data_IF_026796068176
#
_entry.id   IF_026796068176
#
_cell.length_a   1.000
_cell.length_b   1.000
_cell.length_c   1.000
_cell.angle_alpha   90.00
_cell.angle_beta   90.00
_cell.angle_gamma   90.00
#
_symmetry.space_group_name_H-M   'P 1'
#
loop_
_entity.id
_entity.type
_entity.pdbx_description
1 polymer ?
#
# COMPACT_ATOMS: atom_id res chain seq x y z
N UNK A 1 -13.50 59.88 24.15
CA UNK A 1 -12.64 59.04 24.54
C UNK A 1 -12.38 57.69 23.95
N UNK A 2 -11.14 57.46 23.85
CA UNK A 2 -10.98 56.26 22.99
C UNK A 2 -11.12 55.91 21.69
N UNK A 3 -9.75 55.56 21.39
CA UNK A 3 -9.48 55.48 19.32
C UNK A 3 -9.30 53.90 19.34
N UNK A 4 -9.60 53.51 18.13
CA UNK A 4 -9.94 52.44 17.65
C UNK A 4 -7.90 52.40 17.11
N UNK A 5 -7.14 51.47 17.47
CA UNK A 5 -5.81 51.26 16.76
C UNK A 5 -5.96 49.84 15.93
N UNK A 6 -5.90 50.48 14.78
CA UNK A 6 -5.53 49.50 13.46
C UNK A 6 -4.10 49.36 13.39
N UNK A 7 -3.45 48.12 13.61
CA UNK A 7 -1.68 48.35 13.34
C UNK A 7 -1.54 47.64 12.07
N UNK A 8 -1.02 47.46 10.99
CA UNK A 8 -0.80 47.05 9.95
C UNK A 8 1.06 47.18 10.12
N UNK A 9 1.34 46.43 9.85
CA UNK A 9 2.98 45.75 9.98
C UNK A 9 3.48 45.77 8.35
N UNK A 10 3.82 47.20 8.02
CA UNK A 10 4.92 47.26 6.94
C UNK A 10 5.94 45.98 6.60
N UNK A 11 5.73 45.73 5.48
CA UNK A 11 7.00 44.47 4.52
C UNK A 11 8.29 45.77 4.63
N UNK A 12 9.18 45.05 5.03
CA UNK A 12 10.67 45.62 4.87
C UNK A 12 11.08 44.65 3.59
N UNK A 13 11.70 45.68 2.76
CA UNK A 13 12.45 45.01 2.28
C UNK A 13 13.57 44.70 2.22
N UNK A 14 14.21 43.87 1.83
CA UNK A 14 15.69 43.45 2.21
C UNK A 14 16.76 43.57 0.95
N UNK A 15 17.73 43.89 1.32
CA UNK A 15 18.84 44.49 0.32
C UNK A 15 19.28 43.36 -0.97
N UNK A 16 18.99 43.63 -1.82
CA UNK A 16 19.79 43.01 -2.87
C UNK A 16 21.22 41.82 -2.97
N UNK A 17 21.53 41.13 -2.05
CA UNK A 17 22.83 40.89 -2.11
C UNK A 17 22.89 39.21 -2.61
N UNK A 18 23.51 39.24 -3.72
CA UNK A 18 23.42 38.11 -4.64
C UNK A 18 24.57 37.38 -3.93
N UNK A 19 24.76 35.74 -3.34
CA UNK A 19 25.55 34.66 -3.20
C UNK A 19 25.98 34.48 -4.02
N UNK A 20 27.83 34.42 -4.05
CA UNK A 20 28.41 33.84 -5.02
C UNK A 20 27.87 32.23 -5.39
N UNK A 21 28.12 31.86 -6.44
CA UNK A 21 27.96 30.40 -6.32
C UNK A 21 28.41 29.30 -5.76
N UNK A 22 27.73 28.89 -5.17
CA UNK A 22 27.85 27.47 -4.37
C UNK A 22 28.36 26.60 -5.13
N UNK A 23 29.77 26.02 -4.43
CA UNK A 23 30.22 25.38 -4.94
C UNK A 23 29.78 23.93 -4.76
N UNK A 24 29.36 23.44 -5.60
CA UNK A 24 28.72 21.79 -5.95
C UNK A 24 29.58 20.76 -5.06
N UNK A 25 29.01 20.81 -3.86
CA UNK A 25 29.42 19.83 -3.21
C UNK A 25 28.76 18.39 -3.24
N UNK A 26 30.24 17.52 -4.50
CA UNK A 26 29.70 16.22 -4.70
C UNK A 26 29.37 15.41 -3.46
N UNK A 27 27.56 15.23 -3.69
CA UNK A 27 27.41 14.23 -2.54
C UNK A 27 28.44 12.81 -2.56
N UNK A 28 28.64 12.81 -1.54
CA UNK A 28 29.36 11.48 -1.35
C UNK A 28 28.01 10.44 -1.63
N UNK A 29 28.60 9.39 -2.17
CA UNK A 29 27.31 8.34 -2.63
C UNK A 29 27.38 7.37 -1.27
N UNK A 30 25.50 7.45 -1.11
CA UNK A 30 25.03 6.51 0.06
C UNK A 30 26.18 4.79 0.00
N UNK A 31 26.32 4.31 0.92
CA UNK A 31 26.36 3.12 0.67
C UNK A 31 25.58 2.02 0.20
N UNK A 32 25.68 1.29 -0.86
CA UNK A 32 24.93 0.97 -1.27
C UNK A 32 23.64 -0.31 -0.32
N UNK A 33 22.63 -0.21 -0.25
CA UNK A 33 21.59 -1.02 0.40
C UNK A 33 21.73 -1.97 -0.06
N UNK A 34 21.36 -3.27 1.04
CA UNK A 34 21.85 -4.45 1.16
C UNK A 34 20.47 -5.13 0.07
N UNK A 35 21.04 -5.76 -1.12
CA UNK A 35 19.93 -6.59 -1.86
C UNK A 35 18.67 -7.42 -0.98
N UNK A 36 17.77 -7.91 -1.15
CA UNK A 36 17.16 -8.69 -1.05
C UNK A 36 17.30 -9.53 -1.24
N UNK A 37 17.55 -10.56 -0.34
CA UNK A 37 17.79 -12.22 -0.45
C UNK A 37 16.75 -13.00 -1.67
N UNK A 38 17.24 -13.34 -2.05
CA UNK A 38 16.23 -14.04 -3.71
C UNK A 38 15.24 -14.56 -3.12
N UNK A 39 15.45 -15.39 -1.83
CA UNK A 39 14.49 -16.06 -0.78
C UNK A 39 13.02 -15.53 -0.51
N UNK A 40 13.70 -13.52 -0.41
CA UNK A 40 12.60 -12.90 0.48
C UNK A 40 11.66 -12.25 -0.84
N UNK A 41 12.29 -12.00 -2.34
CA UNK A 41 12.08 -11.87 -3.65
C UNK A 41 10.94 -12.37 -4.14
N UNK A 42 10.95 -14.05 -3.84
CA UNK A 42 10.57 -15.57 -4.14
C UNK A 42 8.90 -15.49 -3.37
N UNK A 43 9.05 -14.52 -2.33
CA UNK A 43 7.80 -14.69 -1.32
C UNK A 43 6.97 -14.21 -2.02
N UNK A 44 5.94 -15.06 -2.08
CA UNK A 44 4.57 -14.78 -2.69
C UNK A 44 3.77 -13.29 -1.93
N UNK A 45 3.92 -12.32 -2.14
CA UNK A 45 3.29 -10.94 -1.84
C UNK A 45 1.93 -11.13 -2.14
N UNK A 46 0.76 -10.62 -0.96
CA UNK A 46 -0.56 -10.64 -1.27
C UNK A 46 -1.14 -9.55 -2.49
N UNK A 47 -1.28 -10.01 -3.71
CA UNK A 47 -2.36 -9.53 -4.85
C UNK A 47 -2.84 -8.35 -4.58
N UNK A 48 -3.14 -7.20 -4.16
CA UNK A 48 -3.83 -5.91 -4.19
C UNK A 48 -4.65 -6.32 -5.74
N UNK A 49 -6.14 -6.52 -5.51
CA UNK A 49 -6.93 -6.86 -6.68
C UNK A 49 -7.52 -5.51 -6.77
N UNK A 50 -7.79 -5.02 -8.12
CA UNK A 50 -8.41 -3.96 -8.10
C UNK A 50 -9.75 -4.13 -8.11
N UNK A 51 -10.48 -2.75 -7.77
CA UNK A 51 -12.12 -3.35 -8.06
C UNK A 51 -12.73 -3.47 -9.52
N UNK A 52 -13.81 -4.37 -9.38
CA UNK A 52 -14.07 -4.78 -10.55
C UNK A 52 -14.54 -3.20 -11.51
N UNK A 53 -14.16 -2.99 -12.58
CA UNK A 53 -14.26 -1.75 -12.93
C UNK A 53 -15.97 -2.11 -13.95
N UNK A 54 -16.24 -1.14 -14.16
CA UNK A 54 -17.94 -1.10 -14.74
C UNK A 54 -17.42 -0.91 -16.40
N UNK A 55 -16.89 -1.64 -17.35
CA UNK A 55 -16.78 -1.02 -18.64
C UNK A 55 -17.46 -0.53 -19.24
N UNK A 56 -16.58 0.55 -19.93
CA UNK A 56 -16.98 2.01 -20.33
C UNK A 56 -17.58 2.89 -19.75
N UNK A 57 -18.06 2.87 -18.62
CA UNK A 57 -18.25 3.73 -17.48
C UNK A 57 -17.12 4.97 -16.84
N UNK A 58 -17.21 6.05 -17.63
CA UNK A 58 -16.19 7.12 -17.23
C UNK A 58 -15.95 6.91 -15.66
N UNK A 59 -14.44 6.75 -15.37
CA UNK A 59 -13.77 6.49 -13.66
C UNK A 59 -14.48 7.64 -13.03
N UNK A 60 -15.09 8.93 -13.11
CA UNK A 60 -15.58 9.72 -12.33
C UNK A 60 -16.27 9.35 -12.11
N UNK A 61 -17.51 9.05 -12.80
CA UNK A 61 -19.02 8.72 -12.37
C UNK A 61 -18.64 7.26 -11.68
N UNK A 62 -17.98 6.48 -11.91
CA UNK A 62 -17.85 5.31 -10.52
C UNK A 62 -17.63 5.28 -9.41
N UNK A 63 -16.44 6.73 -8.95
CA UNK A 63 -16.21 6.79 -8.35
C UNK A 63 -17.46 7.88 -7.50
N UNK A 64 -17.65 8.52 -7.95
CA UNK A 64 -18.96 9.39 -7.23
C UNK A 64 -19.89 8.27 -6.78
N UNK A 65 -20.02 6.74 -7.56
CA UNK A 65 -21.12 5.97 -6.99
C UNK A 65 -20.57 5.40 -5.82
N UNK A 66 -19.50 4.80 -5.82
CA UNK A 66 -18.58 4.23 -4.75
C UNK A 66 -18.45 5.17 -3.41
N UNK A 67 -18.40 6.87 -3.41
CA UNK A 67 -18.17 7.73 -2.33
C UNK A 67 -19.38 7.88 -1.84
N UNK A 68 -20.90 7.67 -2.48
CA UNK A 68 -22.19 8.19 -2.15
C UNK A 68 -22.74 7.86 -0.67
N UNK A 69 -22.01 6.72 -0.26
CA UNK A 69 -22.56 6.26 0.89
C UNK A 69 -21.07 6.52 2.53
N UNK A 70 -20.68 7.27 1.98
CA UNK A 70 -18.79 7.47 2.75
C UNK A 70 -18.83 6.55 3.61
N UNK A 71 -18.68 5.12 2.97
CA UNK A 71 -17.97 4.22 3.34
C UNK A 71 -16.68 3.91 2.87
N UNK A 72 -16.00 3.29 4.40
CA UNK A 72 -14.22 3.62 3.90
C UNK A 72 -13.80 1.99 2.95
N UNK A 73 -14.27 1.12 2.80
CA UNK A 73 -13.99 0.01 2.10
C UNK A 73 -14.12 0.79 0.60
N UNK A 74 -15.92 1.63 0.29
CA UNK A 74 -15.77 1.97 -1.40
C UNK A 74 -14.70 3.38 -1.64
N UNK A 75 -14.47 3.86 -0.31
CA UNK A 75 -13.45 5.28 -0.46
C UNK A 75 -12.11 4.45 -1.16
N UNK A 76 -11.80 2.93 -0.30
CA UNK A 76 -10.18 2.28 -0.84
C UNK A 76 -10.77 2.18 -2.27
N UNK A 77 -11.72 1.24 -2.83
CA UNK A 77 -12.50 0.74 -3.85
C UNK A 77 -12.13 2.30 -4.86
N UNK A 78 -12.51 3.52 -4.65
CA UNK A 78 -12.49 4.33 -5.55
C UNK A 78 -10.86 4.94 -5.50
N UNK A 79 -9.99 5.02 -4.57
CA UNK A 79 -8.80 4.95 -4.89
C UNK A 79 -8.11 4.50 -6.08
N UNK A 80 -8.79 2.63 -5.40
CA UNK A 80 -8.00 1.77 -6.34
C UNK A 80 -7.81 2.35 -8.02
N UNK A 81 -9.44 2.52 -8.06
CA UNK A 81 -9.88 2.82 -9.25
C UNK A 81 -9.14 4.04 -9.85
N UNK A 82 -9.05 5.20 -9.31
CA UNK A 82 -8.04 6.76 -9.92
C UNK A 82 -7.06 6.19 -9.76
N UNK A 83 -6.28 5.38 -9.09
CA UNK A 83 -4.36 4.97 -8.68
C UNK A 83 -4.42 4.14 -10.08
N UNK A 84 -5.31 3.34 -10.50
CA UNK A 84 -4.89 2.27 -11.56
C UNK A 84 -5.50 3.00 -12.70
N UNK A 85 -5.97 4.13 -12.95
CA UNK A 85 -6.26 5.11 -14.24
C UNK A 85 -4.90 6.00 -14.45
N UNK A 86 -4.26 6.24 -12.81
CA UNK A 86 -2.90 7.07 -13.07
C UNK A 86 -1.86 6.41 -13.36
N UNK A 87 -1.77 5.25 -13.15
CA UNK A 87 -0.95 4.72 -13.62
C UNK A 87 -0.99 3.62 -15.01
N UNK A 88 -2.52 3.77 -15.73
CA UNK A 88 -2.70 3.58 -17.12
C UNK A 88 -1.94 4.55 -17.71
N UNK A 89 -2.95 5.75 -17.59
CA UNK A 89 -2.48 7.02 -18.37
C UNK A 89 -1.13 7.54 -18.42
N UNK A 90 -0.23 7.11 -17.28
CA UNK A 90 1.26 7.23 -17.41
C UNK A 90 2.28 6.30 -18.52
N UNK A 91 1.80 4.79 -18.12
CA UNK A 91 2.73 4.11 -18.83
C UNK A 91 1.64 3.22 -19.90
N UNK A 92 0.43 3.71 -20.39
CA UNK A 92 -0.78 3.21 -21.69
C UNK A 92 -1.02 1.53 -21.25
N UNK A 93 -0.15 0.54 -20.07
CA UNK A 93 -0.32 -0.99 -19.43
C UNK A 93 -0.06 -0.57 -18.25
N UNK A 94 -0.67 -1.46 -17.39
CA UNK A 94 -0.70 -2.20 -16.15
C UNK A 94 -0.62 -3.62 -15.69
N UNK A 95 -0.14 -3.71 -15.02
CA UNK A 95 -0.20 -5.28 -14.93
C UNK A 95 -1.14 -6.02 -13.90
N UNK A 96 -1.78 -6.57 -14.98
CA UNK A 96 -3.37 -7.29 -14.12
C UNK A 96 -2.73 -8.74 -14.12
N UNK A 97 -3.23 -9.21 -13.03
CA UNK A 97 -3.58 -10.50 -12.37
C UNK A 97 -4.33 -11.47 -13.03
N UNK A 98 -3.42 -12.39 -13.52
CA UNK A 98 -3.97 -13.66 -14.00
C UNK A 98 -4.28 -14.79 -13.37
N UNK A 99 -5.60 -15.11 -13.31
CA UNK A 99 -5.87 -15.91 -12.61
C UNK A 99 -5.85 -17.37 -13.13
N UNK A 100 -5.56 -18.11 -13.75
CA UNK A 100 -4.95 -18.85 -14.75
C UNK A 100 -3.48 -19.08 -14.35
N UNK A 101 -2.51 -18.15 -14.81
CA UNK A 101 -1.30 -18.17 -14.71
C UNK A 101 -0.62 -18.24 -13.22
N UNK A 102 -1.76 -17.57 -12.08
CA UNK A 102 -1.76 -17.17 -10.84
C UNK A 102 -0.50 -16.37 -11.09
N UNK A 103 -0.35 -15.42 -11.86
CA UNK A 103 0.96 -14.72 -12.06
C UNK A 103 0.40 -13.39 -12.66
N UNK A 104 1.04 -12.38 -12.81
CA UNK A 104 1.40 -10.80 -13.37
C UNK A 104 0.95 -10.88 -14.78
N UNK A 105 0.59 -10.39 -15.56
CA UNK A 105 0.77 -9.85 -17.37
C UNK A 105 0.67 -8.68 -17.45
N UNK A 106 0.97 -8.41 -18.93
CA UNK A 106 0.61 -7.07 -19.69
C UNK A 106 -1.04 -7.20 -19.76
N UNK A 107 -1.74 -6.39 -20.04
CA UNK A 107 -2.78 -6.07 -20.80
C UNK A 107 -2.56 -6.47 -21.91
N UNK A 108 -4.17 -7.37 -22.43
CA UNK A 108 -4.37 -7.44 -24.08
C UNK A 108 -5.37 -6.24 -24.74
N UNK A 109 -5.59 -6.25 -26.18
CA UNK A 109 -5.78 -4.95 -26.73
C UNK A 109 -7.19 -4.90 -26.27
N UNK A 110 -7.83 -5.84 -25.72
CA UNK A 110 -9.76 -5.39 -25.15
C UNK A 110 -9.56 -4.75 -24.08
N UNK A 111 -8.40 -5.13 -23.28
CA UNK A 111 -8.47 -4.23 -21.54
C UNK A 111 -7.88 -3.26 -22.02
N UNK A 112 -6.80 -3.21 -22.84
CA UNK A 112 -5.88 -1.49 -23.34
C UNK A 112 -7.44 -0.60 -23.40
N UNK A 113 -8.02 -1.50 -24.34
CA UNK A 113 -9.16 -0.30 -25.02
C UNK A 113 -10.35 0.39 -23.60
N UNK A 114 -10.82 -0.93 -22.76
CA UNK A 114 -11.58 -0.64 -21.95
C UNK A 114 -10.84 0.81 -21.05
N UNK A 115 -9.38 0.02 -20.44
CA UNK A 115 -9.27 1.08 -19.64
C UNK A 115 -9.06 2.22 -20.22
N UNK A 116 -8.86 2.47 -21.68
CA UNK A 116 -8.35 4.01 -22.33
C UNK A 116 -9.81 4.31 -22.56
N UNK A 117 -11.37 3.66 -22.23
CA UNK A 117 -12.09 4.85 -22.30
C UNK A 117 -12.41 5.21 -21.14
N UNK A 118 -11.92 4.12 -19.94
CA UNK A 118 -12.85 4.63 -18.06
C UNK A 118 -12.15 5.93 -17.56
N UNK A 119 -10.78 5.35 -17.97
CA UNK A 119 -9.53 6.59 -18.22
C UNK A 119 -9.55 7.65 -18.93
N UNK A 120 -10.16 7.77 -20.04
CA UNK A 120 -9.87 8.77 -20.54
C UNK A 120 -10.55 10.32 -20.82
N UNK A 121 -11.29 10.65 -19.42
CA UNK A 121 -11.46 11.76 -19.24
C UNK A 121 -11.56 11.51 -17.89
N UNK A 122 -10.36 11.31 -17.03
CA UNK A 122 -9.69 11.13 -15.88
C UNK A 122 -9.09 12.86 -15.33
N UNK A 123 -9.76 13.48 -14.82
CA UNK A 123 -9.30 14.99 -14.67
C UNK A 123 -8.27 15.09 -13.90
N UNK A 124 -7.56 15.89 -13.47
CA UNK A 124 -6.48 16.30 -13.26
C UNK A 124 -6.75 16.39 -11.31
N UNK A 125 -8.10 17.05 -11.45
CA UNK A 125 -8.58 16.82 -9.95
C UNK A 125 -9.11 15.64 -9.30
N UNK A 126 -9.56 14.76 -10.04
CA UNK A 126 -10.13 13.42 -9.95
C UNK A 126 -8.50 12.83 -9.59
N UNK A 127 -7.48 12.75 -10.04
CA UNK A 127 -6.19 11.95 -9.85
C UNK A 127 -5.67 12.88 -8.66
N UNK A 128 -5.65 13.91 -8.13
CA UNK A 128 -4.87 14.47 -6.58
C UNK A 128 -6.41 13.94 -5.74
N UNK A 129 -7.57 14.43 -5.89
CA UNK A 129 -8.67 13.48 -4.65
C UNK A 129 -8.43 12.12 -4.09
N UNK A 130 -7.39 11.38 -5.44
CA UNK A 130 -7.53 9.93 -4.81
C UNK A 130 -6.78 9.79 -3.03
N UNK A 131 -6.11 11.19 -2.86
CA UNK A 131 -5.63 10.94 -1.34
C UNK A 131 -6.41 11.25 -0.33
N UNK A 132 -7.58 12.07 -0.57
CA UNK A 132 -8.74 12.04 -0.01
C UNK A 132 -9.63 11.34 0.41
N UNK A 133 -9.52 10.10 -0.57
CA UNK A 133 -10.23 8.60 -0.40
C UNK A 133 -9.49 7.80 0.29
N UNK A 134 -8.14 7.92 -0.07
CA UNK A 134 -7.37 6.81 0.78
C UNK A 134 -7.31 7.24 2.26
N UNK A 135 -7.09 8.65 2.62
CA UNK A 135 -7.30 9.30 4.07
C UNK A 135 -8.75 9.02 4.68
N UNK A 136 -9.52 8.83 3.81
CA UNK A 136 -10.69 8.15 4.85
C UNK A 136 -10.75 6.67 4.84
N UNK A 137 -10.39 5.97 3.61
CA UNK A 137 -10.04 4.22 4.34
C UNK A 137 -8.74 3.98 5.19
N UNK A 138 -8.14 4.42 5.28
CA UNK A 138 -6.94 4.77 6.47
C UNK A 138 -7.53 4.92 7.61
N UNK A 139 -8.62 5.54 7.79
CA UNK A 139 -9.20 5.96 9.20
C UNK A 139 -9.96 4.92 9.23
N UNK A 140 -10.97 4.70 8.62
CA UNK A 140 -11.60 3.63 8.96
C UNK A 140 -11.21 2.20 9.01
N UNK A 141 -9.68 2.09 8.86
CA UNK A 141 -8.83 0.65 8.94
C UNK A 141 -8.98 -0.52 8.30
N UNK A 142 -8.99 0.18 6.87
CA UNK A 142 -9.20 -0.45 5.96
C UNK A 142 -8.02 -1.26 5.20
N UNK A 143 -7.97 -2.65 5.22
CA UNK A 143 -7.11 -3.70 5.04
C UNK A 143 -6.19 -3.42 3.49
N UNK A 144 -4.48 -2.79 3.54
CA UNK A 144 -4.00 -2.31 2.63
C UNK A 144 -3.94 -0.88 2.34
N UNK A 145 -5.06 -0.07 2.58
CA UNK A 145 -4.97 1.28 2.73
C UNK A 145 -3.83 1.99 3.28
N UNK A 146 -3.55 1.72 4.51
CA UNK A 146 -1.73 2.38 4.67
C UNK A 146 -0.61 2.04 4.20
N UNK A 147 -0.57 1.03 3.74
CA UNK A 147 0.05 0.58 2.55
C UNK A 147 0.21 1.28 1.50
N UNK A 148 -0.94 1.66 0.49
CA UNK A 148 -1.23 2.32 -0.14
C UNK A 148 -0.46 3.92 -0.37
N UNK A 149 -0.92 4.26 1.29
CA UNK A 149 -1.21 5.69 1.69
C UNK A 149 0.41 5.68 1.73
N UNK A 150 1.61 5.29 2.45
CA UNK A 150 2.95 4.79 2.85
C UNK A 150 3.37 4.89 1.15
N UNK A 151 3.02 4.04 0.11
CA UNK A 151 2.96 4.27 -0.96
C UNK A 151 3.03 5.69 -1.95
N UNK A 152 1.70 6.29 -2.12
CA UNK A 152 1.65 7.54 -2.80
C UNK A 152 2.65 8.10 -2.53
N UNK A 153 3.18 8.66 -1.10
CA UNK A 153 4.61 9.42 -0.81
C UNK A 153 4.13 10.83 0.12
N UNK A 154 4.95 12.04 0.30
CA UNK A 154 4.20 13.21 0.60
C UNK A 154 3.55 13.84 -0.35
N UNK A 155 2.49 14.24 -0.14
CA UNK A 155 1.31 14.48 -1.77
C UNK A 155 1.29 13.85 -2.67
N UNK A 156 1.82 12.44 -2.79
CA UNK A 156 1.03 11.91 -3.92
C UNK A 156 2.56 12.07 -4.70
N UNK A 157 3.74 12.93 -4.19
CA UNK A 157 4.77 12.11 -5.12
C UNK A 157 5.73 11.66 -4.12
N UNK A 158 5.92 10.36 -4.23
CA UNK A 158 7.06 9.31 -3.80
C UNK A 158 8.54 9.75 -4.07
N UNK A 159 8.98 10.77 -4.39
CA UNK A 159 10.23 10.94 -5.51
C UNK A 159 10.73 11.81 -3.81
N UNK A 160 9.83 12.82 -3.70
CA UNK A 160 10.09 13.83 -2.46
C UNK A 160 11.04 12.98 -1.22
N UNK A 161 10.40 12.20 -0.66
CA UNK A 161 11.16 11.08 0.33
C UNK A 161 12.83 11.27 0.01
N UNK A 162 13.00 11.18 -1.17
CA UNK A 162 14.98 11.31 -1.83
C UNK A 162 15.08 12.85 -2.28
N UNK A 163 14.32 13.33 -2.82
CA UNK A 163 14.88 14.74 -3.59
C UNK A 163 14.57 15.90 -2.25
N UNK A 164 13.90 15.99 -1.36
CA UNK A 164 13.63 16.92 -0.26
C UNK A 164 13.04 16.39 0.66
N UNK A 165 14.17 15.72 1.40
CA UNK A 165 14.40 14.56 2.78
C UNK A 165 14.02 15.37 4.25
N UNK A 166 14.78 16.62 4.29
CA UNK A 166 14.70 17.50 5.31
C UNK A 166 13.68 18.86 5.32
N UNK A 167 12.75 18.58 4.27
CA UNK A 167 11.10 19.00 4.66
C UNK A 167 10.86 18.92 5.30
N UNK A 168 10.13 20.21 6.11
CA UNK A 168 9.22 19.56 7.36
C UNK A 168 7.90 18.80 7.20
N UNK A 169 7.42 19.63 6.09
CA UNK A 169 5.87 18.40 5.83
C UNK A 169 6.26 16.90 5.43
N UNK A 170 7.65 16.68 4.75
CA UNK A 170 7.80 15.38 4.19
C UNK A 170 8.36 14.44 5.56
N UNK A 171 9.04 15.45 6.34
CA UNK A 171 9.30 14.45 8.02
C UNK A 171 7.83 13.94 8.52
N UNK A 172 7.04 14.96 8.44
CA UNK A 172 5.56 15.13 9.03
C UNK A 172 5.31 13.96 8.42
N UNK A 173 4.76 13.84 7.04
CA UNK A 173 4.21 12.86 6.13
C UNK A 173 4.83 11.60 6.67
N UNK A 174 6.39 11.46 6.79
CA UNK A 174 7.02 9.94 7.33
C UNK A 174 6.64 9.66 8.46
N UNK A 175 6.45 10.81 9.43
CA UNK A 175 6.16 10.01 10.82
C UNK A 175 4.68 9.60 10.71
N UNK A 176 3.54 10.21 10.05
CA UNK A 176 2.36 9.44 9.77
C UNK A 176 2.04 8.28 9.48
N UNK A 177 3.00 8.13 7.81
CA UNK A 177 3.24 7.05 7.07
C UNK A 177 3.49 5.74 7.69
N UNK A 178 4.32 5.89 8.74
CA UNK A 178 5.09 5.04 9.51
C UNK A 178 4.17 4.38 10.80
N UNK A 179 3.40 5.72 11.32
CA UNK A 179 2.74 5.21 12.50
C UNK A 179 1.15 4.54 12.48
N UNK A 180 0.81 5.05 11.07
CA UNK A 180 -0.29 4.46 10.24
C UNK A 180 0.22 2.96 9.73
N UNK A 181 1.49 2.43 9.48
CA UNK A 181 2.30 1.32 9.09
C UNK A 181 1.81 0.29 10.21
N UNK A 182 2.84 0.61 11.46
CA UNK A 182 2.95 0.05 12.47
C UNK A 182 1.50 -0.11 13.60
N UNK A 183 0.51 0.71 13.06
CA UNK A 183 -1.10 0.45 13.67
C UNK A 183 -1.75 -0.52 12.88
N UNK A 184 -1.49 0.07 11.85
CA UNK A 184 -2.16 -1.84 10.74
C UNK A 184 -1.50 -3.10 10.99
N UNK A 185 -0.18 -3.09 11.23
CA UNK A 185 0.41 -4.56 11.36
C UNK A 185 -0.06 -4.97 12.88
N UNK A 186 -0.35 -4.08 13.97
CA UNK A 186 -0.75 -4.45 14.92
C UNK A 186 -2.05 -5.19 15.11
N UNK A 187 -3.10 -4.74 13.92
CA UNK A 187 -4.19 -5.05 13.73
C UNK A 187 -4.09 -6.18 12.92
N UNK A 188 -3.04 -7.01 12.20
CA UNK A 188 -2.78 -8.04 11.58
C UNK A 188 -3.23 -8.13 10.16
N UNK A 189 -3.22 -6.75 9.57
CA UNK A 189 -3.32 -6.40 8.05
C UNK A 189 -2.13 -6.74 7.53
N UNK A 190 -2.16 -8.08 6.69
CA UNK A 190 -1.42 -8.91 5.79
C UNK A 190 -0.33 -7.92 5.34
N UNK A 191 -1.21 -7.12 4.51
CA UNK A 191 -0.26 -6.51 3.57
C UNK A 191 0.43 -5.38 4.01
N UNK A 192 0.22 -4.50 5.52
CA UNK A 192 1.29 -4.07 6.39
C UNK A 192 2.11 -5.11 6.73
N UNK A 193 1.80 -6.01 7.06
CA UNK A 193 2.88 -7.12 7.78
C UNK A 193 3.93 -7.48 6.50
N UNK A 194 3.36 -7.49 5.85
CA UNK A 194 4.27 -7.95 4.58
C UNK A 194 5.07 -6.75 3.83
N UNK A 195 4.71 -5.99 4.11
CA UNK A 195 5.22 -4.57 3.17
C UNK A 195 6.13 -3.64 4.57
N UNK A 196 5.67 -3.67 5.57
CA UNK A 196 6.33 -3.06 6.36
C UNK A 196 7.50 -4.01 6.89
N UNK A 197 7.47 -5.41 6.79
CA UNK A 197 8.34 -6.64 7.49
C UNK A 197 9.26 -6.12 6.36
N UNK A 198 9.49 -6.18 5.47
CA UNK A 198 10.46 -5.94 4.32
C UNK A 198 11.31 -5.14 4.68
N UNK A 199 10.48 -3.20 4.60
CA UNK A 199 11.16 -2.59 5.15
C UNK A 199 12.00 -2.20 6.48
N UNK A 200 11.56 -3.03 7.46
CA UNK A 200 12.08 -2.96 8.71
C UNK A 200 13.39 -4.01 8.82
N UNK A 201 13.42 -4.84 7.55
CA UNK A 201 14.15 -6.05 7.71
C UNK A 201 15.51 -5.12 7.08
N UNK A 202 15.50 -4.20 6.31
CA UNK A 202 16.37 -3.97 5.02
C UNK A 202 16.47 -2.49 4.56
N UNK A 203 15.72 -1.44 5.64
CA UNK A 203 15.84 -0.12 5.67
C UNK A 203 14.58 0.58 4.10
N UNK A 204 14.30 1.49 4.45
CA UNK A 204 13.63 2.64 3.20
C UNK A 204 14.01 3.62 3.32
N UNK A 205 13.78 4.14 2.54
CA UNK A 205 12.82 5.99 2.90
C UNK A 205 12.21 6.19 4.16
N UNK A 206 10.99 5.56 4.40
CA UNK A 206 10.45 5.82 5.99
C UNK A 206 11.04 5.33 7.13
N UNK A 207 11.92 4.45 7.14
CA UNK A 207 12.77 4.35 8.04
C UNK A 207 13.87 3.16 8.37
N UNK A 208 14.76 3.92 8.96
CA UNK A 208 15.91 3.43 9.16
C UNK A 208 15.76 1.23 9.41
N UNK A 209 16.51 -0.04 9.50
CA UNK A 209 16.03 -0.87 9.30
C UNK A 209 16.16 -1.22 10.80
N UNK A 210 15.44 -2.47 11.41
CA UNK A 210 14.76 -2.75 12.54
C UNK A 210 14.68 -4.03 12.19
N UNK A 211 15.77 -5.24 11.84
CA UNK A 211 15.67 -6.25 11.86
C UNK A 211 15.26 -7.65 12.85
N UNK A 212 14.96 -7.21 13.22
CA UNK A 212 14.39 -7.79 14.57
C UNK A 212 12.65 -7.86 14.40
N UNK A 213 12.13 -6.54 14.38
CA UNK A 213 10.68 -5.77 14.07
C UNK A 213 10.37 -6.70 12.77
N UNK A 214 11.21 -6.32 11.69
CA UNK A 214 10.46 -7.22 10.60
C UNK A 214 10.57 -8.43 10.20
N UNK A 215 11.71 -9.14 11.13
CA UNK A 215 11.48 -10.56 10.87
C UNK A 215 10.24 -11.01 12.01
N UNK A 216 9.57 -10.15 12.86
CA UNK A 216 8.61 -10.37 13.58
C UNK A 216 7.43 -10.56 12.62
N UNK A 217 7.25 -9.37 12.27
CA UNK A 217 5.65 -8.85 11.07
C UNK A 217 5.97 -9.84 9.95
N UNK A 218 7.04 -10.90 9.92
CA UNK A 218 6.91 -11.89 9.08
C UNK A 218 6.21 -13.25 9.55
N UNK A 219 6.64 -13.36 10.72
CA UNK A 219 6.57 -14.58 11.52
C UNK A 219 4.50 -14.32 11.78
N UNK A 220 4.77 -13.07 12.01
CA UNK A 220 2.95 -12.93 12.41
C UNK A 220 1.77 -13.20 11.19
N UNK A 221 2.50 -12.68 10.11
CA UNK A 221 2.01 -13.14 8.82
C UNK A 221 1.86 -14.72 8.49
N UNK A 222 2.70 -15.18 8.88
CA UNK A 222 2.44 -16.95 8.91
C UNK A 222 2.01 -17.36 9.59
N UNK A 223 1.49 -16.80 10.91
CA UNK A 223 0.98 -17.60 12.21
C UNK A 223 -0.67 -17.07 11.16
N UNK A 224 -0.93 -16.09 11.21
CA UNK A 224 -2.18 -15.90 10.69
C UNK A 224 -2.62 -16.84 9.26
N UNK A 225 -1.44 -16.48 7.89
CA UNK A 225 -2.21 -17.30 7.21
C UNK A 225 -2.36 -18.55 7.43
N UNK A 226 -1.26 -19.16 8.14
CA UNK A 226 -1.94 -20.78 9.02
C UNK A 226 -2.71 -21.20 9.15
N UNK A 227 -3.50 -20.01 10.17
CA UNK A 227 -5.14 -20.46 10.47
C UNK A 227 -6.39 -20.26 9.84
N UNK A 228 -5.75 -20.04 8.36
CA UNK A 228 -6.53 -19.94 7.19
C UNK A 228 -6.15 -21.17 6.06
N UNK A 229 -5.10 -21.68 5.75
CA UNK A 229 -4.63 -22.25 4.96
C UNK A 229 -5.08 -23.64 5.30
N UNK A 230 -5.18 -24.94 4.66
CA UNK A 230 -5.28 -25.86 4.65
C UNK A 230 -3.62 -26.69 5.51
N UNK A 231 -4.12 -27.54 6.12
CA UNK A 231 -2.36 -28.07 6.81
C UNK A 231 -1.31 -28.56 5.75
N UNK A 232 -0.49 -28.16 6.07
CA UNK A 232 0.98 -28.31 4.97
C UNK A 232 0.59 -27.21 3.67
N UNK A 233 -0.02 -26.38 3.81
CA UNK A 233 0.15 -25.24 2.63
C UNK A 233 1.80 -24.35 2.89
N UNK A 234 2.43 -24.39 1.84
CA UNK A 234 3.77 -24.12 1.58
C UNK A 234 3.73 -22.88 1.78
N UNK A 235 2.92 -21.79 1.38
CA UNK A 235 3.15 -20.62 1.57
C UNK A 235 2.65 -20.47 3.72
N UNK A 236 2.39 -20.87 3.94
CA UNK A 236 2.24 -21.29 5.66
C UNK A 236 3.27 -21.35 6.08
N UNK A 237 3.91 -22.54 5.53
CA UNK A 237 5.31 -23.17 6.35
C UNK A 237 6.36 -22.31 5.97
N UNK A 238 6.39 -21.38 4.80
CA UNK A 238 7.72 -20.44 4.17
C UNK A 238 7.68 -19.58 5.58
N UNK A 239 6.41 -19.35 6.29
CA UNK A 239 6.73 -17.89 7.27
C UNK A 239 6.65 -18.53 8.44
N UNK A 240 6.68 -19.75 8.73
CA UNK A 240 6.88 -20.58 10.01
C UNK A 240 8.27 -20.23 10.80
N UNK A 241 8.24 -19.92 11.78
CA UNK A 241 9.36 -19.76 12.81
C UNK A 241 10.24 -21.75 12.77
N UNK A 242 10.88 -21.71 12.15
CA UNK A 242 11.77 -22.61 12.07
C UNK A 242 11.85 -23.51 10.95
N UNK A 243 10.72 -22.28 10.02
CA UNK A 243 10.51 -22.74 8.65
C UNK A 243 12.19 -22.51 7.70
N UNK A 244 12.06 -23.25 6.41
CA UNK A 244 13.00 -23.01 5.56
C UNK A 244 13.73 -21.21 5.43
N UNK A 245 12.42 -20.37 5.09
CA UNK A 245 12.63 -19.47 4.55
C UNK A 245 13.26 -18.31 5.80
N UNK A 246 12.47 -18.67 6.99
CA UNK A 246 12.52 -17.71 8.01
C UNK A 246 14.09 -18.25 8.53
N UNK A 247 14.51 -19.24 8.94
CA UNK A 247 15.94 -19.77 9.30
C UNK A 247 16.85 -18.93 8.27
N UNK A 248 17.05 -19.15 6.97
CA UNK A 248 18.27 -18.44 5.72
C UNK A 248 18.12 -16.80 6.46
N UNK A 249 16.74 -16.29 6.50
CA UNK A 249 16.20 -14.97 6.63
C UNK A 249 17.05 -14.59 7.87
N UNK A 250 17.16 -15.27 8.86
CA UNK A 250 17.20 -15.23 10.53
C UNK A 250 18.81 -15.37 10.46
N UNK A 251 19.39 -16.49 10.05
CA UNK A 251 20.92 -16.55 9.36
C UNK A 251 21.97 -15.10 8.61
N UNK A 252 21.14 -14.60 7.47
CA UNK A 252 21.71 -13.09 6.90
C UNK A 252 21.50 -12.65 7.44
N UNK A 253 20.50 -11.87 8.64
CA UNK A 253 20.36 -10.86 9.28
C UNK A 253 21.21 -10.95 10.73
N UNK A 254 21.52 -12.31 10.71
CA UNK A 254 22.39 -12.58 11.88
C UNK A 254 22.03 -12.19 13.39
N UNK A 255 20.41 -12.68 13.57
CA UNK A 255 19.56 -12.60 14.52
C UNK A 255 20.53 -13.90 15.57
N UNK A 256 19.90 -13.22 16.80
CA UNK A 256 20.63 -13.86 17.77
C UNK A 256 19.19 -14.67 18.33
N UNK A 257 19.39 -15.79 18.84
CA UNK A 257 18.23 -17.06 19.70
C UNK A 257 17.54 -16.34 20.29
N UNK A 258 17.80 -15.18 20.92
CA UNK A 258 16.95 -14.63 21.90
C UNK A 258 16.23 -13.24 21.15
N UNK A 259 16.93 -13.01 19.90
CA UNK A 259 16.19 -11.83 19.23
C UNK A 259 15.26 -12.61 18.57
N UNK A 260 15.05 -13.85 18.08
CA UNK A 260 14.39 -14.77 17.40
C UNK A 260 13.20 -15.08 18.00
N UNK A 261 13.30 -15.60 19.48
CA UNK A 261 12.19 -15.81 20.34
C UNK A 261 11.64 -14.48 20.81
N UNK A 262 11.97 -13.07 20.90
CA UNK A 262 11.63 -11.61 21.17
C UNK A 262 10.41 -11.45 19.97
N UNK A 263 11.30 -12.08 19.33
CA UNK A 263 10.27 -11.76 17.90
C UNK A 263 9.04 -12.28 17.23
N UNK A 264 9.60 -13.58 17.52
CA UNK A 264 8.10 -14.76 17.88
C UNK A 264 7.30 -14.49 18.67
N UNK A 265 7.32 -13.84 19.76
CA UNK A 265 6.46 -14.11 21.44
C UNK A 265 5.75 -12.55 20.35
N UNK A 266 6.27 -11.84 19.86
CA UNK A 266 5.46 -10.41 19.48
C UNK A 266 4.79 -10.89 18.19
N UNK A 267 5.27 -11.61 17.49
CA UNK A 267 4.44 -11.87 16.60
C UNK A 267 2.51 -12.98 16.52
N UNK A 268 2.96 -13.69 17.79
CA UNK A 268 1.52 -14.03 18.57
C UNK A 268 0.40 -13.32 19.01
N UNK A 269 1.36 -12.30 19.23
CA UNK A 269 0.66 -11.13 20.24
C UNK A 269 0.20 -10.42 18.82
N UNK A 270 0.40 -10.19 17.54
CA UNK A 270 -0.22 -9.94 16.65
C UNK A 270 -0.99 -10.74 16.29
N UNK A 271 -0.87 -12.12 15.89
CA UNK A 271 -1.82 -12.69 15.17
C UNK A 271 -2.72 -12.99 16.27
N UNK A 272 -2.84 -13.49 17.70
CA UNK A 272 -3.77 -13.05 18.42
C UNK A 272 -4.94 -11.94 18.69
N UNK A 273 -4.57 -11.13 18.26
CA UNK A 273 -4.81 -9.40 18.01
C UNK A 273 -5.81 -9.54 17.01
N UNK A 274 -5.29 -10.22 15.69
CA UNK A 274 -5.90 -9.72 14.40
C UNK A 274 -7.13 -11.44 14.40
N UNK A 275 -7.16 -12.22 15.04
CA UNK A 275 -7.42 -13.62 15.56
C UNK A 275 -9.27 -12.76 16.24
N UNK A 276 -8.48 -12.45 17.39
CA UNK A 276 -9.95 -11.37 18.04
C UNK A 276 -10.89 -10.55 17.17
N UNK A 277 -10.18 -9.47 16.31
CA UNK A 277 -10.74 -8.97 15.76
C UNK A 277 -11.47 -9.48 14.39
N UNK A 278 -11.40 -10.45 13.62
CA UNK A 278 -12.26 -11.47 12.57
C UNK A 278 -12.73 -12.12 13.56
N UNK A 279 -13.33 -12.45 14.61
CA UNK A 279 -14.46 -12.84 15.39
C UNK A 279 -15.51 -11.69 15.63
N UNK A 280 -14.98 -10.60 15.83
CA UNK A 280 -15.29 -9.40 16.54
C UNK A 280 -16.58 -9.09 14.59
N UNK A 281 -15.71 -8.80 13.76
CA UNK A 281 -16.14 -8.52 12.54
C UNK A 281 -17.07 -9.63 11.37
N UNK A 282 -16.69 -11.09 12.23
CA UNK A 282 -17.92 -11.84 11.80
C UNK A 282 -19.04 -12.27 12.59
N UNK A 283 -19.21 -11.30 13.32
CA UNK A 283 -21.01 -11.17 14.00
C UNK A 283 -21.65 -10.45 13.59
N UNK A 284 -20.55 -8.92 12.44
CA UNK A 284 -21.99 -8.21 11.97
C UNK A 284 -21.86 -7.73 10.21
N UNK A 285 -21.15 -9.05 9.51
CA UNK A 285 -21.25 -8.41 7.95
C UNK A 285 -22.00 -9.51 7.09
N UNK A 286 -23.11 -9.03 6.79
CA UNK A 286 -23.76 -10.48 5.45
C UNK A 286 -22.96 -9.86 4.46
N UNK A 287 -22.34 -11.29 3.53
CA UNK A 287 -21.68 -11.14 2.44
C UNK A 287 -22.26 -10.45 1.44
N UNK A 288 -21.22 -9.19 0.76
CA UNK A 288 -21.37 -9.02 -0.69
C UNK A 288 -21.36 -10.30 -1.14
N UNK A 289 -22.07 -10.55 -2.44
CA UNK A 289 -21.55 -11.32 -3.34
C UNK A 289 -20.82 -10.78 -4.01
N UNK A 290 -19.48 -11.55 -4.33
CA UNK A 290 -18.32 -11.56 -5.52
C UNK A 290 -19.17 -12.04 -6.36
N UNK A 291 -19.77 -11.48 -7.36
CA UNK A 291 -19.92 -11.81 -8.65
C UNK A 291 -18.63 -11.74 -9.37
N UNK A 292 -18.08 -12.27 -10.57
CA UNK A 292 -18.05 -12.35 -11.15
C UNK A 292 -17.75 -12.04 -12.37
N UNK A 293 -17.68 -10.78 -12.74
CA UNK A 293 -18.62 -10.02 -14.29
C UNK A 293 -17.74 -10.83 -15.48
N UNK A 294 -16.69 -11.55 -15.31
CA UNK A 294 -16.26 -12.42 -16.88
C UNK A 294 -16.63 -13.30 -17.07
N UNK A 295 -17.81 -14.20 -16.48
CA UNK A 295 -18.26 -15.52 -16.68
C UNK A 295 -19.77 -15.14 -17.80
N UNK A 296 -18.85 -14.33 -19.22
CA UNK A 296 -19.98 -14.73 -20.36
C UNK A 296 -20.16 -16.58 -20.54
N UNK A 297 -21.75 -16.46 -20.07
CA UNK A 297 -22.19 -17.92 -20.41
C UNK A 297 -22.37 -17.80 -22.28
N UNK A 298 -21.86 -19.05 -22.80
CA UNK A 298 -21.82 -19.09 -24.39
C UNK A 298 -23.39 -19.49 -24.47
N UNK A 299 -23.77 -17.76 -25.34
CA UNK A 299 -25.16 -17.91 -26.18
C UNK A 299 -25.11 -19.30 -27.01
N UNK A 300 -25.79 -20.39 -26.97
CA UNK A 300 -26.50 -21.25 -27.84
C UNK A 300 -27.33 -20.44 -28.63
N UNK A 301 -27.49 -21.09 -29.79
CA UNK A 301 -27.83 -20.44 -31.23
C UNK A 301 -29.17 -21.52 -30.99
N UNK A 302 -30.52 -21.04 -30.81
CA UNK A 302 -31.33 -21.47 -31.10
C UNK A 302 -32.30 -21.86 -32.45
N UNK A 303 -31.75 -23.07 -32.81
CA UNK A 303 -32.28 -23.73 -34.07
C UNK A 303 -34.22 -23.20 -33.76
N UNK A 304 -34.27 -22.45 -35.30
CA UNK A 304 -35.89 -22.50 -35.23
C UNK A 304 -36.19 -23.86 -36.22
N UNK A 305 -37.86 -24.61 -35.96
CA UNK A 305 -38.57 -24.40 -37.16
C UNK A 305 -39.64 -23.39 -36.73
#
# INVERSE_FOLDING_TARGET
MAAIVAGGLAWKQRPDTLPAPLVKAALAPLPPRPALPAAAQAAPMPAIALPAAEDGVPVGVQVERLLARNDPQQAYAAYLLVSGCAMFNARRDIAIHDDKLHAPRAMNARERQSFAAMCGEMTERQRLARLDHLALAVKGGVPGAAVAFASEGPFGDPSALKTRPDDPLVREWKAQASALLDQATQTGDQAALAAWGIQNMFGSELREPDPVLGYGYWLALGLISADRSRPGDAGATAYADGGELMNAVSTDLKLTREQRAAALAAARRIADSAKTRQQGQGAGTASIPTANPFQAEPSTPRAMP
#
